data_IF_088309781963
#
_entry.id   IF_088309781963
#
_cell.length_a   1.000
_cell.length_b   1.000
_cell.length_c   1.000
_cell.angle_alpha   90.00
_cell.angle_beta   90.00
_cell.angle_gamma   90.00
#
_symmetry.space_group_name_H-M   'P 1'
#
loop_
_entity.id
_entity.type
_entity.pdbx_description
1 polymer ?
#
# COMPACT_ATOMS: atom_id res chain seq x y z
N UNK A 1 6.43 -20.80 20.43
CA UNK A 1 5.83 -20.25 18.91
C UNK A 1 6.73 -20.85 17.99
N UNK A 2 7.74 -20.26 17.60
CA UNK A 2 8.80 -20.64 16.44
C UNK A 2 9.67 -22.16 16.75
N UNK A 3 9.83 -22.58 17.91
CA UNK A 3 10.31 -24.04 18.46
C UNK A 3 8.75 -25.32 17.86
N UNK A 4 7.99 -24.72 18.36
CA UNK A 4 6.70 -25.68 18.12
C UNK A 4 6.95 -26.10 16.77
N UNK A 5 6.86 -24.80 15.83
CA UNK A 5 6.23 -25.00 14.36
C UNK A 5 7.84 -25.55 13.76
N UNK A 6 8.80 -26.09 13.99
CA UNK A 6 9.84 -26.47 13.76
C UNK A 6 9.40 -27.73 13.97
N UNK A 7 9.14 -28.36 14.83
CA UNK A 7 9.17 -29.96 15.66
C UNK A 7 7.50 -30.57 14.70
N UNK A 8 6.35 -29.70 14.55
CA UNK A 8 5.45 -30.08 14.22
C UNK A 8 6.01 -30.25 12.41
N UNK A 9 6.36 -29.61 11.97
CA UNK A 9 7.21 -29.57 10.58
C UNK A 9 7.90 -30.96 10.40
N UNK A 10 8.81 -30.89 11.50
CA UNK A 10 9.70 -32.32 11.34
C UNK A 10 9.06 -33.35 11.39
N UNK A 11 7.99 -33.69 12.39
CA UNK A 11 6.73 -34.75 12.64
C UNK A 11 5.81 -35.33 11.39
N UNK A 12 5.78 -34.55 10.61
CA UNK A 12 5.25 -34.31 9.24
C UNK A 12 5.70 -34.80 8.38
N UNK A 13 6.87 -34.47 8.13
CA UNK A 13 8.67 -34.93 7.25
C UNK A 13 8.75 -36.49 7.50
N UNK A 14 8.52 -37.17 8.40
CA UNK A 14 9.34 -38.42 9.21
C UNK A 14 7.97 -39.61 9.22
N UNK A 15 7.04 -38.95 9.14
CA UNK A 15 5.33 -39.84 8.66
C UNK A 15 5.18 -40.40 7.11
N UNK A 16 5.68 -39.05 6.19
CA UNK A 16 5.88 -39.13 4.94
C UNK A 16 6.51 -40.01 4.50
N UNK A 17 7.94 -40.05 5.18
CA UNK A 17 9.23 -40.94 5.35
C UNK A 17 8.45 -42.27 4.92
N UNK A 18 8.07 -42.30 6.12
CA UNK A 18 7.78 -43.86 6.07
C UNK A 18 6.33 -44.56 5.51
N UNK A 19 5.40 -43.57 5.53
CA UNK A 19 4.34 -44.16 4.24
C UNK A 19 4.82 -44.46 3.02
N UNK A 20 6.32 -43.47 2.52
CA UNK A 20 6.99 -43.86 1.35
C UNK A 20 7.23 -45.00 1.26
N UNK A 21 8.16 -45.67 2.60
CA UNK A 21 8.52 -46.82 2.78
C UNK A 21 7.74 -48.46 2.57
N UNK A 22 6.93 -47.58 3.14
CA UNK A 22 5.53 -48.70 3.24
C UNK A 22 4.93 -48.93 1.39
N UNK A 23 4.77 -48.00 0.98
CA UNK A 23 4.33 -48.03 -0.15
C UNK A 23 5.03 -48.25 -1.16
N UNK A 24 6.75 -48.43 -1.27
CA UNK A 24 7.69 -49.49 -1.93
C UNK A 24 8.04 -50.84 -1.45
N UNK A 25 7.54 -51.26 -0.45
CA UNK A 25 7.37 -52.39 -0.27
C UNK A 25 6.37 -53.67 -0.15
N UNK A 26 5.62 -52.80 -1.07
CA UNK A 26 4.53 -54.33 -1.31
C UNK A 26 4.39 -53.94 -3.47
N UNK A 27 4.52 -55.57 -3.54
CA UNK A 27 3.44 -55.50 -4.88
C UNK A 27 3.27 -57.54 -5.06
N UNK A 28 1.96 -58.18 -4.23
CA UNK A 28 1.80 -59.45 -5.05
C UNK A 28 0.26 -59.44 -5.33
N UNK A 29 -0.38 -59.07 -6.39
CA UNK A 29 -1.30 -59.34 -6.50
C UNK A 29 -1.90 -60.98 -7.56
N UNK A 30 -2.70 -61.39 -6.56
CA UNK A 30 -3.08 -63.16 -6.72
C UNK A 30 -4.15 -62.58 -8.34
N UNK A 31 -3.78 -63.57 -9.66
CA UNK A 31 -4.14 -64.03 -10.58
C UNK A 31 -5.27 -63.96 -10.80
N UNK A 32 -6.68 -63.83 -11.69
CA UNK A 32 -7.25 -64.18 -12.53
C UNK A 32 -7.56 -63.59 -14.18
N UNK A 33 -6.97 -64.95 -14.64
CA UNK A 33 -7.08 -65.23 -16.29
C UNK A 33 -8.58 -64.53 -17.08
N UNK A 34 -8.31 -64.18 -18.30
CA UNK A 34 -8.98 -64.40 -19.44
C UNK A 34 -8.24 -64.63 -20.69
N UNK A 35 -8.14 -65.81 -20.92
CA UNK A 35 -8.12 -66.39 -22.72
C UNK A 35 -7.86 -65.48 -23.48
N UNK A 36 -6.56 -65.97 -24.28
CA UNK A 36 -6.21 -65.47 -26.17
C UNK A 36 -7.02 -65.39 -27.25
N UNK A 37 -7.15 -64.12 -27.60
CA UNK A 37 -7.52 -64.17 -29.23
C UNK A 37 -6.76 -63.19 -30.28
N UNK A 38 -5.35 -63.84 -30.94
CA UNK A 38 -4.70 -63.39 -31.90
C UNK A 38 -5.83 -62.33 -32.89
N UNK A 39 -4.87 -60.55 -32.84
CA UNK A 39 -5.06 -60.14 -33.71
C UNK A 39 -3.80 -59.72 -34.50
N UNK A 40 -4.12 -60.26 -35.92
CA UNK A 40 -3.10 -59.19 -36.99
C UNK A 40 -2.69 -57.57 -36.51
N UNK A 41 -1.71 -57.10 -36.38
CA UNK A 41 -1.81 -56.15 -35.97
C UNK A 41 -1.40 -54.94 -37.56
N UNK A 42 -1.99 -54.29 -37.98
CA UNK A 42 -1.92 -53.31 -39.26
C UNK A 42 -0.71 -52.78 -38.66
N UNK A 43 0.56 -52.99 -39.14
CA UNK A 43 2.13 -52.59 -38.88
C UNK A 43 2.09 -50.94 -39.32
N UNK A 44 1.27 -50.78 -40.38
CA UNK A 44 1.18 -49.46 -41.20
C UNK A 44 0.17 -48.27 -40.06
N UNK A 45 -1.31 -48.70 -39.54
CA UNK A 45 -1.77 -47.74 -38.65
C UNK A 45 -0.35 -48.00 -37.60
N UNK A 46 0.17 -48.33 -37.01
CA UNK A 46 0.81 -48.98 -35.78
C UNK A 46 2.46 -47.26 -36.12
N UNK A 47 2.66 -47.80 -36.79
CA UNK A 47 4.05 -46.83 -37.18
C UNK A 47 3.30 -45.70 -37.81
N UNK A 48 2.74 -45.06 -38.13
CA UNK A 48 2.03 -43.41 -38.24
C UNK A 48 1.49 -43.30 -36.62
N UNK A 49 1.13 -44.10 -35.62
CA UNK A 49 0.99 -43.69 -34.42
C UNK A 49 2.34 -43.61 -33.32
N UNK A 50 2.98 -44.47 -33.90
CA UNK A 50 4.80 -44.20 -33.26
C UNK A 50 5.25 -43.00 -33.77
N UNK A 51 5.30 -42.40 -35.01
CA UNK A 51 5.80 -41.35 -35.87
C UNK A 51 5.07 -40.27 -34.48
N UNK A 52 3.82 -40.03 -34.62
CA UNK A 52 2.92 -39.00 -34.01
C UNK A 52 3.24 -39.16 -32.45
N UNK A 53 3.48 -40.37 -32.09
CA UNK A 53 4.32 -40.35 -31.07
C UNK A 53 5.07 -39.53 -30.60
N UNK A 54 6.18 -39.91 -31.43
CA UNK A 54 7.91 -39.42 -31.42
C UNK A 54 7.70 -37.95 -31.58
N UNK A 55 6.95 -37.52 -32.38
CA UNK A 55 7.28 -35.73 -32.79
C UNK A 55 6.15 -35.20 -31.17
N UNK A 56 5.25 -36.01 -30.33
CA UNK A 56 5.18 -35.36 -29.45
C UNK A 56 5.83 -35.42 -28.24
N UNK A 57 6.58 -36.68 -27.71
CA UNK A 57 7.61 -36.54 -27.24
C UNK A 57 8.28 -35.88 -27.30
N UNK A 58 9.03 -35.49 -28.57
CA UNK A 58 10.04 -34.64 -28.91
C UNK A 58 9.58 -32.70 -28.20
N UNK A 59 8.57 -32.78 -28.78
CA UNK A 59 7.61 -31.58 -28.15
C UNK A 59 7.85 -31.49 -26.78
N UNK A 60 7.90 -32.61 -25.60
CA UNK A 60 7.35 -32.68 -24.41
C UNK A 60 8.62 -32.35 -24.04
N UNK A 61 9.97 -33.07 -24.61
CA UNK A 61 11.47 -32.72 -24.27
C UNK A 61 11.78 -31.63 -24.19
N UNK A 62 11.34 -30.76 -25.59
CA UNK A 62 11.95 -29.59 -25.65
C UNK A 62 11.33 -28.41 -24.65
N UNK A 63 10.20 -28.67 -24.07
CA UNK A 63 9.41 -28.27 -23.09
C UNK A 63 10.23 -28.18 -21.96
N UNK A 64 10.35 -29.11 -21.51
CA UNK A 64 10.87 -30.14 -20.06
C UNK A 64 12.78 -29.37 -20.30
N UNK A 65 13.43 -28.83 -21.19
CA UNK A 65 14.52 -28.25 -21.62
C UNK A 65 14.38 -26.87 -20.95
N UNK A 66 13.47 -25.68 -21.77
CA UNK A 66 12.91 -24.66 -21.62
C UNK A 66 12.46 -24.72 -20.15
N UNK A 67 12.07 -25.60 -19.55
CA UNK A 67 11.32 -24.92 -17.96
C UNK A 67 12.83 -25.34 -17.27
N UNK A 68 13.57 -26.25 -17.34
CA UNK A 68 14.87 -26.67 -16.85
C UNK A 68 15.89 -25.42 -17.00
N UNK A 69 16.07 -24.57 -18.04
CA UNK A 69 16.53 -23.44 -18.31
C UNK A 69 15.75 -22.21 -17.18
N UNK A 70 14.78 -22.30 -17.23
CA UNK A 70 13.94 -20.97 -16.59
C UNK A 70 14.28 -21.29 -14.98
N UNK A 71 13.69 -22.46 -14.50
CA UNK A 71 14.54 -22.82 -13.48
C UNK A 71 15.78 -22.21 -12.56
N UNK A 72 16.43 -22.66 -13.51
CA UNK A 72 18.13 -22.52 -13.36
C UNK A 72 18.28 -20.83 -13.22
N UNK A 73 17.45 -20.20 -14.28
CA UNK A 73 18.07 -18.38 -14.41
C UNK A 73 17.16 -18.16 -12.95
N UNK A 74 15.97 -18.97 -12.80
CA UNK A 74 15.47 -17.89 -10.94
C UNK A 74 15.96 -18.83 -10.22
N UNK A 75 16.48 -19.64 -9.82
CA UNK A 75 17.67 -20.11 -8.83
C UNK A 75 19.00 -19.26 -8.53
N UNK A 76 19.47 -18.93 -10.18
CA UNK A 76 20.64 -18.24 -10.04
C UNK A 76 20.40 -16.76 -9.73
N UNK A 77 19.09 -16.66 -9.63
CA UNK A 77 18.49 -14.68 -9.30
C UNK A 77 17.75 -14.59 -7.85
N UNK A 78 17.15 -15.93 -7.29
CA UNK A 78 17.39 -15.91 -6.07
C UNK A 78 18.05 -15.74 -4.72
N UNK A 79 19.88 -16.68 -5.55
CA UNK A 79 21.22 -16.72 -4.75
C UNK A 79 21.63 -15.10 -5.16
N UNK A 80 21.57 -14.30 -6.46
CA UNK A 80 22.26 -13.07 -6.15
C UNK A 80 21.54 -12.25 -5.19
N UNK A 81 20.01 -12.42 -5.26
CA UNK A 81 19.30 -11.22 -4.20
C UNK A 81 19.53 -11.72 -2.76
N UNK A 82 19.86 -12.89 -2.39
CA UNK A 82 19.60 -13.63 -0.73
C UNK A 82 21.21 -12.59 -0.53
N UNK A 83 22.35 -12.75 -1.44
CA UNK A 83 23.57 -12.21 -1.05
C UNK A 83 23.69 -11.03 -0.72
N UNK A 84 23.15 -10.32 -2.12
CA UNK A 84 22.78 -8.51 -1.93
C UNK A 84 21.81 -8.25 -0.65
N UNK A 85 21.13 -9.09 0.18
CA UNK A 85 20.42 -8.46 1.14
C UNK A 85 20.89 -8.56 2.13
N UNK A 86 22.04 -9.86 2.46
CA UNK A 86 23.16 -10.13 3.02
C UNK A 86 23.97 -9.32 3.43
N UNK A 87 24.83 -9.11 2.42
CA UNK A 87 25.33 -7.67 2.26
C UNK A 87 24.55 -6.40 2.46
N UNK A 88 23.49 -5.69 2.00
CA UNK A 88 23.16 -5.03 2.91
C UNK A 88 22.40 -5.00 4.65
N UNK A 89 22.46 -6.05 4.76
CA UNK A 89 22.32 -6.38 6.51
C UNK A 89 23.79 -6.22 7.03
N UNK A 90 24.68 -6.76 6.56
CA UNK A 90 26.17 -6.07 7.32
C UNK A 90 26.21 -4.78 7.36
N UNK A 91 26.57 -3.73 6.58
CA UNK A 91 26.53 -2.65 5.80
C UNK A 91 25.85 -1.65 6.85
N UNK A 92 24.45 -2.21 7.32
CA UNK A 92 23.49 -1.59 8.01
C UNK A 92 24.37 -2.23 9.75
N UNK A 93 24.34 -3.19 10.15
CA UNK A 93 25.02 -3.58 11.29
C UNK A 93 26.11 -2.52 11.40
N UNK A 94 27.30 -2.43 10.69
CA UNK A 94 28.41 -1.80 10.86
C UNK A 94 27.87 -0.57 10.85
N UNK A 95 26.93 0.41 9.94
CA UNK A 95 26.21 1.59 10.34
C UNK A 95 25.69 2.01 12.00
N UNK A 96 25.11 1.00 12.35
CA UNK A 96 24.47 0.81 13.57
C UNK A 96 24.95 0.82 14.51
N UNK A 97 26.53 0.25 14.29
CA UNK A 97 27.80 0.07 15.65
C UNK A 97 28.58 1.32 15.77
N UNK A 98 28.61 1.64 14.40
CA UNK A 98 29.58 2.96 14.15
C UNK A 98 28.94 4.42 14.84
N UNK A 99 27.21 4.20 14.56
CA UNK A 99 26.08 5.52 15.64
C UNK A 99 26.11 5.42 16.30
N UNK A 100 26.00 3.99 17.11
CA UNK A 100 26.21 3.87 18.67
C UNK A 100 27.53 3.75 19.18
N UNK A 101 28.86 4.12 18.72
CA UNK A 101 30.30 4.05 19.12
C UNK A 101 30.01 5.92 19.53
N UNK A 102 29.33 6.48 18.18
CA UNK A 102 29.31 8.36 18.41
C UNK A 102 28.70 8.70 19.22
N UNK A 103 27.67 8.23 19.85
CA UNK A 103 26.69 8.24 20.54
C UNK A 103 26.96 8.40 21.92
N UNK A 104 27.85 6.95 22.35
CA UNK A 104 28.75 6.87 23.26
C UNK A 104 29.73 7.64 24.06
N UNK A 105 30.77 8.13 22.34
CA UNK A 105 31.44 9.18 22.54
C UNK A 105 30.82 10.28 22.91
N UNK A 106 29.78 11.22 22.29
CA UNK A 106 29.26 12.27 22.53
C UNK A 106 28.54 12.56 24.20
N UNK A 107 27.87 11.24 24.53
CA UNK A 107 27.33 11.12 25.73
C UNK A 107 28.49 11.14 26.62
N UNK A 108 29.50 10.32 26.92
CA UNK A 108 30.91 10.82 27.48
C UNK A 108 31.41 12.19 27.64
N UNK A 109 31.59 13.12 26.63
CA UNK A 109 32.10 14.43 26.57
C UNK A 109 30.87 15.23 27.27
N UNK A 110 29.37 14.80 27.08
CA UNK A 110 28.03 15.78 27.51
C UNK A 110 28.88 15.40 29.38
N UNK A 111 29.02 13.84 29.61
CA UNK A 111 28.82 14.12 30.88
C UNK A 111 30.39 14.56 31.82
N UNK A 112 31.36 14.22 30.80
CA UNK A 112 32.57 15.37 31.40
C UNK A 112 32.86 16.34 31.78
N UNK A 113 31.98 17.16 30.27
CA UNK A 113 31.28 18.79 30.46
C UNK A 113 30.60 19.14 32.15
N UNK A 114 29.43 18.05 32.53
CA UNK A 114 28.86 18.24 33.89
C UNK A 114 29.29 18.49 34.46
N UNK A 115 30.38 16.86 34.47
CA UNK A 115 31.50 17.02 35.69
C UNK A 115 32.75 17.89 36.16
N UNK A 116 32.80 18.66 34.95
CA UNK A 116 33.71 19.62 34.71
C UNK A 116 33.15 20.76 35.43
N UNK A 117 31.65 21.32 34.94
CA UNK A 117 30.83 22.60 35.38
C UNK A 117 30.58 22.29 37.11
N UNK A 118 30.58 20.76 37.67
CA UNK A 118 30.58 20.39 39.01
C UNK A 118 31.50 20.66 39.51
N UNK A 119 32.79 20.30 39.14
CA UNK A 119 34.29 20.58 39.99
C UNK A 119 34.83 22.01 39.48
N UNK A 120 33.71 23.05 39.20
CA UNK A 120 34.48 24.56 39.17
C UNK A 120 34.43 25.33 40.16
N UNK A 121 35.54 25.54 41.01
CA UNK A 121 35.32 25.92 42.35
C UNK A 121 34.67 27.68 42.31
N UNK A 122 33.30 27.11 42.99
CA UNK A 122 31.87 28.28 43.32
C UNK A 122 33.02 29.50 43.54
N UNK A 123 32.97 30.53 42.78
CA UNK A 123 33.75 31.71 43.38
C UNK A 123 32.03 32.18 44.07
N UNK A 124 32.61 31.97 45.30
CA UNK A 124 31.76 32.67 46.55
C UNK A 124 30.49 32.53 45.99
N UNK A 125 29.58 31.74 45.73
CA UNK A 125 27.76 31.47 45.39
C UNK A 125 27.58 31.63 47.01
N UNK A 126 27.09 33.39 47.24
CA UNK A 126 26.03 33.42 48.04
C UNK A 126 25.05 32.10 48.22
N UNK A 127 25.02 31.28 48.62
CA UNK A 127 24.52 30.06 48.26
C UNK A 127 22.68 30.35 48.78
N UNK A 128 22.35 30.92 47.60
CA UNK A 128 20.32 30.83 47.75
C UNK A 128 20.00 29.59 47.23
N UNK A 129 20.02 28.89 48.37
CA UNK A 129 19.34 27.52 48.85
C UNK A 129 18.01 27.35 47.99
N UNK A 130 18.04 27.28 46.90
CA UNK A 130 16.37 26.97 46.50
C UNK A 130 15.76 26.20 46.69
N UNK A 131 15.31 26.45 48.08
CA UNK A 131 13.85 25.58 48.74
C UNK A 131 12.64 25.54 47.61
N UNK A 132 11.86 24.21 47.53
CA UNK A 132 11.30 23.97 46.75
C UNK A 132 9.59 25.12 47.23
N UNK A 133 9.72 25.93 48.34
CA UNK A 133 8.88 26.40 48.99
C UNK A 133 9.08 27.55 48.47
N UNK A 134 10.11 27.74 47.13
CA UNK A 134 9.97 29.57 46.89
C UNK A 134 8.30 30.10 45.71
N UNK A 135 8.13 30.70 46.24
CA UNK A 135 6.84 31.49 46.05
C UNK A 135 6.52 31.36 44.32
N UNK A 136 7.92 31.61 43.66
CA UNK A 136 8.01 31.78 42.26
C UNK A 136 8.17 30.70 41.79
N UNK A 137 8.73 29.43 42.02
CA UNK A 137 8.81 28.31 41.79
C UNK A 137 7.31 27.73 41.70
N UNK A 138 6.68 27.95 42.46
CA UNK A 138 5.28 27.41 42.68
C UNK A 138 4.05 28.04 41.89
N UNK A 139 4.66 29.39 41.75
CA UNK A 139 3.75 30.43 40.42
C UNK A 139 4.21 30.35 38.95
N UNK A 140 5.41 29.61 38.72
CA UNK A 140 6.01 29.05 37.58
C UNK A 140 5.52 27.51 37.18
N UNK A 141 5.19 26.85 37.93
CA UNK A 141 4.41 25.40 37.85
C UNK A 141 3.07 26.04 37.22
N UNK A 142 2.27 26.74 38.33
CA UNK A 142 0.99 27.01 38.37
C UNK A 142 0.68 27.75 36.96
N UNK A 143 1.99 28.52 36.60
CA UNK A 143 1.45 29.20 35.18
C UNK A 143 1.70 28.14 34.20
N UNK A 144 2.95 27.36 34.22
CA UNK A 144 2.86 26.56 32.85
C UNK A 144 1.51 25.60 32.91
N UNK A 145 1.15 24.98 33.93
CA UNK A 145 -0.24 23.89 34.18
C UNK A 145 -1.62 25.04 33.47
N UNK A 146 -1.62 26.39 33.90
CA UNK A 146 -2.81 27.26 33.50
C UNK A 146 -2.22 27.21 32.21
N UNK A 147 -1.33 27.58 31.20
CA UNK A 147 -0.94 27.72 29.91
C UNK A 147 -1.07 26.48 29.43
N UNK A 148 -0.46 25.22 29.28
CA UNK A 148 -0.77 24.53 29.16
C UNK A 148 -2.67 24.29 28.98
N UNK A 149 -3.51 24.45 30.20
CA UNK A 149 -4.85 24.49 30.13
C UNK A 149 -5.93 25.16 29.26
N UNK A 150 -5.06 26.77 28.92
CA UNK A 150 -5.21 27.73 27.72
C UNK A 150 -5.23 27.16 26.25
N UNK A 151 -4.18 26.05 26.59
CA UNK A 151 -3.06 26.03 25.11
C UNK A 151 -4.24 24.62 24.27
N UNK A 152 -4.95 23.80 25.64
CA UNK A 152 -6.09 22.87 24.72
C UNK A 152 -7.06 22.93 24.76
N UNK A 153 -7.61 24.08 25.55
CA UNK A 153 -9.28 24.72 25.19
C UNK A 153 -9.07 25.72 24.18
N UNK A 154 -8.27 26.67 23.83
CA UNK A 154 -7.97 27.11 22.66
C UNK A 154 -7.76 26.45 21.31
N UNK A 155 -7.09 25.43 21.52
CA UNK A 155 -7.06 24.38 20.27
C UNK A 155 -8.65 23.44 19.78
N UNK A 156 -9.26 23.33 21.35
CA UNK A 156 -10.54 22.75 21.27
C UNK A 156 -11.52 23.39 20.17
N UNK A 157 -11.26 25.03 21.14
CA UNK A 157 -12.64 26.24 20.74
C UNK A 157 -12.39 26.46 19.15
N UNK A 158 -10.41 26.67 18.46
CA UNK A 158 -10.55 26.32 17.27
C UNK A 158 -11.02 25.32 16.46
N UNK A 159 -10.68 23.84 17.34
CA UNK A 159 -11.38 23.02 16.16
C UNK A 159 -13.23 22.79 16.39
N UNK A 160 -13.60 23.06 17.62
CA UNK A 160 -15.47 22.92 17.21
C UNK A 160 -15.57 24.27 16.25
N UNK A 161 -15.13 25.52 16.02
CA UNK A 161 -15.34 26.87 14.68
C UNK A 161 -14.93 26.12 13.82
N UNK A 162 -13.82 25.49 13.34
CA UNK A 162 -13.29 24.55 12.21
C UNK A 162 -14.64 23.79 11.82
N UNK A 163 -15.02 22.72 12.84
CA UNK A 163 -16.61 21.99 12.02
C UNK A 163 -17.26 22.86 12.12
N UNK A 164 -17.90 23.80 13.06
CA UNK A 164 -18.65 24.64 12.66
C UNK A 164 -18.80 25.34 10.81
N UNK A 165 -17.91 25.76 10.73
CA UNK A 165 -17.42 26.30 9.56
C UNK A 165 -17.65 25.18 8.60
N UNK A 166 -17.27 24.21 8.42
CA UNK A 166 -17.47 23.03 7.54
C UNK A 166 -18.84 22.94 6.80
N UNK A 167 -19.69 22.53 8.55
CA UNK A 167 -21.16 22.27 8.48
C UNK A 167 -21.46 23.31 7.35
N UNK A 168 -21.43 24.75 7.99
CA UNK A 168 -22.32 25.77 7.11
C UNK A 168 -22.12 25.87 5.67
N UNK A 169 -20.50 26.23 5.35
CA UNK A 169 -20.02 25.73 3.81
C UNK A 169 -21.06 24.36 3.21
N UNK A 170 -20.93 23.53 4.04
CA UNK A 170 -21.72 22.22 3.41
C UNK A 170 -22.84 22.09 3.11
N UNK A 171 -23.75 23.32 3.91
CA UNK A 171 -25.10 23.44 4.25
C UNK A 171 -24.94 24.58 2.64
N UNK A 172 -24.16 25.37 2.45
CA UNK A 172 -24.45 26.64 1.60
C UNK A 172 -24.12 25.59 0.09
N UNK A 173 -23.28 24.58 -0.26
CA UNK A 173 -22.92 24.07 -1.05
C UNK A 173 -24.39 22.99 -1.47
N UNK A 174 -24.74 22.54 -0.61
CA UNK A 174 -25.77 21.77 -1.01
C UNK A 174 -26.79 22.59 -1.01
N UNK A 175 -27.38 23.57 -0.39
CA UNK A 175 -28.59 24.19 -0.82
C UNK A 175 -28.04 24.39 -2.36
N UNK A 176 -27.28 24.88 -2.95
CA UNK A 176 -26.77 25.10 -4.24
C UNK A 176 -27.29 24.05 -5.14
N UNK A 177 -26.86 23.27 -4.81
CA UNK A 177 -27.21 21.52 -5.56
C UNK A 177 -28.54 21.87 -5.43
N UNK A 178 -29.48 22.01 -4.84
CA UNK A 178 -30.77 22.09 -4.41
C UNK A 178 -31.63 23.29 -5.79
N UNK A 179 -31.71 22.92 -7.03
CA UNK A 179 -32.18 24.02 -7.86
C UNK A 179 -33.43 24.89 -7.91
N UNK A 180 -34.69 24.36 -6.90
CA UNK A 180 -35.68 24.70 -6.65
C UNK A 180 -35.74 25.67 -4.98
N UNK A 181 -35.78 26.35 -4.85
CA UNK A 181 -35.86 27.10 -3.22
C UNK A 181 -37.43 26.71 -2.56
N UNK A 182 -38.53 26.20 -3.28
CA UNK A 182 -39.43 26.00 -3.17
C UNK A 182 -40.02 24.55 -2.48
N UNK A 183 -38.77 23.61 -2.32
CA UNK A 183 -38.57 22.07 -2.60
C UNK A 183 -38.35 21.67 -0.87
N UNK A 184 -39.06 20.78 -0.98
CA UNK A 184 -39.15 19.43 0.42
C UNK A 184 -37.67 19.27 0.70
N UNK A 185 -36.54 19.49 -0.11
CA UNK A 185 -35.29 19.19 -0.15
C UNK A 185 -34.58 20.13 0.31
N UNK A 186 -34.69 21.41 0.70
CA UNK A 186 -34.46 22.65 1.32
C UNK A 186 -35.16 22.77 2.63
N UNK A 187 -36.04 22.23 3.17
CA UNK A 187 -36.53 21.76 4.38
C UNK A 187 -35.96 20.90 4.75
N UNK A 188 -35.89 19.87 4.09
CA UNK A 188 -34.84 18.51 4.42
C UNK A 188 -33.65 18.97 5.03
N UNK A 189 -32.93 19.83 4.30
CA UNK A 189 -31.44 20.40 4.46
C UNK A 189 -31.59 21.14 5.99
N UNK A 190 -32.34 21.95 5.79
CA UNK A 190 -32.31 22.76 7.46
C UNK A 190 -32.80 22.26 8.22
N UNK A 191 -33.78 21.62 8.53
CA UNK A 191 -34.03 20.27 9.56
C UNK A 191 -33.07 19.73 10.22
N UNK A 192 -31.81 18.86 9.18
CA UNK A 192 -31.35 18.05 9.44
C UNK A 192 -29.55 18.61 9.70
N UNK A 193 -29.21 19.85 9.25
CA UNK A 193 -28.51 20.87 9.80
C UNK A 193 -28.26 21.67 10.65
N UNK A 194 -29.88 22.71 11.07
CA UNK A 194 -30.16 23.87 12.31
C UNK A 194 -30.71 23.24 13.19
N UNK A 195 -31.47 22.45 12.91
CA UNK A 195 -32.61 22.18 13.62
C UNK A 195 -32.66 20.87 15.10
N UNK A 196 -31.92 19.59 13.99
CA UNK A 196 -31.46 18.63 14.81
C UNK A 196 -30.80 18.17 13.75
N UNK A 197 -29.16 18.81 14.15
CA UNK A 197 -27.71 17.83 13.44
C UNK A 197 -27.84 16.27 13.08
N UNK A 198 -27.89 15.85 12.40
CA UNK A 198 -28.15 14.16 12.18
C UNK A 198 -26.55 14.09 11.18
N UNK A 199 -25.62 13.47 11.97
CA UNK A 199 -24.20 13.11 11.51
C UNK A 199 -24.76 11.95 10.06
N UNK A 200 -25.60 11.27 10.19
CA UNK A 200 -25.61 10.31 8.90
C UNK A 200 -25.76 11.05 7.44
N UNK A 201 -27.03 11.98 8.00
CA UNK A 201 -27.56 12.86 7.10
C UNK A 201 -26.54 13.58 6.32
N UNK A 202 -25.75 14.51 7.38
CA UNK A 202 -24.74 15.49 6.72
C UNK A 202 -23.68 14.79 5.71
N UNK A 203 -23.33 13.77 5.90
CA UNK A 203 -22.26 12.47 5.39
C UNK A 203 -22.80 12.08 4.23
N UNK A 204 -24.12 11.90 3.84
CA UNK A 204 -24.75 11.54 2.84
C UNK A 204 -25.10 12.46 1.78
N UNK A 205 -25.24 14.04 2.31
CA UNK A 205 -25.34 15.20 1.57
C UNK A 205 -24.12 15.23 1.42
N UNK A 206 -23.27 15.27 2.72
CA UNK A 206 -21.75 15.58 1.87
C UNK A 206 -20.99 14.81 0.57
N UNK A 207 -21.68 13.61 0.12
CA UNK A 207 -20.96 12.50 -1.26
C UNK A 207 -21.97 12.96 -1.91
N UNK A 208 -23.45 13.78 -2.13
CA UNK A 208 -24.15 13.89 -3.09
C UNK A 208 -23.35 15.08 -3.44
N UNK A 209 -23.48 16.47 -2.45
CA UNK A 209 -22.30 17.91 -3.22
C UNK A 209 -21.66 17.00 -3.74
N UNK A 210 -20.31 16.54 -3.44
CA UNK A 210 -19.21 16.09 -3.95
C UNK A 210 -19.35 15.45 -5.23
N UNK A 211 -20.74 13.91 -5.67
CA UNK A 211 -20.59 13.54 -6.74
C UNK A 211 -21.22 14.56 -7.99
N UNK A 212 -22.47 15.67 -7.54
CA UNK A 212 -22.33 16.52 -8.32
C UNK A 212 -21.53 17.57 -8.69
N UNK A 213 -20.59 18.18 -7.30
CA UNK A 213 -19.50 18.84 -8.16
C UNK A 213 -18.80 18.12 -9.13
N UNK A 214 -18.23 17.45 -9.03
CA UNK A 214 -17.30 16.50 -9.49
C UNK A 214 -18.26 16.50 -11.27
N UNK A 215 -19.49 15.94 -11.04
CA UNK A 215 -20.42 15.72 -12.46
C UNK A 215 -20.48 16.87 -13.58
N UNK A 216 -20.78 18.12 -12.49
CA UNK A 216 -20.99 19.41 -13.38
C UNK A 216 -19.07 20.36 -13.86
N UNK A 217 -18.02 19.95 -12.93
CA UNK A 217 -16.72 19.70 -13.84
C UNK A 217 -16.57 19.25 -14.82
N UNK A 218 -16.89 17.58 -14.81
CA UNK A 218 -16.70 17.01 -15.89
C UNK A 218 -17.14 17.57 -17.37
N UNK A 219 -18.80 18.01 -16.95
CA UNK A 219 -19.44 18.30 -18.27
C UNK A 219 -18.88 19.47 -18.65
N UNK A 220 -17.90 20.35 -17.71
CA UNK A 220 -18.05 21.81 -18.51
C UNK A 220 -15.97 21.70 -19.01
N UNK A 221 -15.20 20.12 -18.69
CA UNK A 221 -14.18 19.62 -19.40
C UNK A 221 -14.78 19.06 -20.45
N UNK A 222 -16.16 18.50 -20.65
CA UNK A 222 -16.37 17.50 -21.91
C UNK A 222 -17.22 18.70 -23.56
N UNK A 223 -17.54 19.92 -22.36
CA UNK A 223 -17.75 21.03 -23.56
C UNK A 223 -16.76 21.83 -24.10
N UNK A 224 -15.67 21.88 -23.19
CA UNK A 224 -14.63 22.53 -23.30
C UNK A 224 -13.63 21.85 -24.79
N UNK A 225 -13.32 20.19 -24.64
CA UNK A 225 -12.71 19.44 -25.20
C UNK A 225 -13.80 19.10 -26.66
N UNK A 226 -14.82 19.08 -26.72
CA UNK A 226 -15.98 19.29 -27.56
C UNK A 226 -15.53 20.50 -28.47
N UNK A 227 -15.17 21.61 -28.01
CA UNK A 227 -14.98 22.81 -28.78
C UNK A 227 -13.79 22.58 -29.44
N UNK A 228 -12.95 22.57 -28.86
CA UNK A 228 -11.60 22.05 -29.32
C UNK A 228 -11.78 21.03 -30.17
N UNK A 229 -12.21 20.26 -30.63
CA UNK A 229 -12.18 19.00 -31.48
C UNK A 229 -12.79 19.42 -32.59
N UNK A 230 -14.10 19.99 -32.49
CA UNK A 230 -14.71 21.28 -33.30
C UNK A 230 -13.73 21.79 -34.30
N UNK A 231 -13.02 22.83 -33.80
CA UNK A 231 -12.39 24.03 -34.26
C UNK A 231 -10.83 23.14 -35.29
N UNK A 232 -10.90 22.14 -34.45
CA UNK A 232 -9.30 21.32 -35.36
C UNK A 232 -9.76 20.39 -36.50
N UNK A 233 -11.36 19.64 -36.61
CA UNK A 233 -12.07 19.23 -37.56
C UNK A 233 -12.46 20.63 -38.45
N UNK A 234 -13.01 21.07 -37.99
CA UNK A 234 -12.91 22.47 -39.29
C UNK A 234 -12.06 23.05 -39.60
N UNK A 235 -10.87 22.91 -38.94
CA UNK A 235 -9.32 23.58 -39.91
C UNK A 235 -9.11 22.51 -40.83
N UNK A 236 -8.89 21.42 -39.89
CA UNK A 236 -8.74 19.87 -40.87
C UNK A 236 -9.29 19.95 -42.30
N UNK A 237 -10.64 20.01 -42.11
CA UNK A 237 -11.56 20.30 -43.42
C UNK A 237 -11.46 21.51 -44.45
N UNK A 238 -10.92 23.12 -43.77
CA UNK A 238 -10.65 23.61 -44.51
C UNK A 238 -9.60 23.39 -45.63
N UNK A 239 -8.52 22.46 -44.80
CA UNK A 239 -7.55 22.25 -45.64
C UNK A 239 -7.64 21.20 -46.70
N UNK A 240 -8.30 20.05 -46.06
CA UNK A 240 -8.35 19.23 -47.22
C UNK A 240 -9.27 20.26 -48.58
N UNK A 241 -10.03 20.80 -48.37
CA UNK A 241 -10.79 21.70 -49.32
C UNK A 241 -10.02 22.39 -50.13
N UNK A 242 -8.84 23.08 -49.69
CA UNK A 242 -7.87 23.90 -50.30
C UNK A 242 -7.03 23.06 -51.09
N UNK A 243 -6.66 21.47 -50.38
CA UNK A 243 -6.12 20.75 -51.25
C UNK A 243 -6.61 20.53 -52.54
N UNK A 244 -8.13 19.85 -52.10
CA UNK A 244 -8.64 19.31 -53.46
C UNK A 244 -9.14 20.36 -54.44
N UNK A 245 -9.52 21.36 -53.96
CA UNK A 245 -8.96 22.44 -55.59
C UNK A 245 -7.85 22.96 -55.84
N UNK A 246 -7.03 22.59 -55.61
CA UNK A 246 -5.75 22.50 -56.27
C UNK A 246 -5.35 21.18 -56.97
N UNK A 247 -5.63 20.35 -56.63
CA UNK A 247 -5.91 19.28 -57.59
C UNK A 247 -6.75 19.10 -58.86
N UNK A 248 -8.10 19.85 -58.62
CA UNK A 248 -9.13 20.02 -59.87
C UNK A 248 -8.35 20.91 -60.69
N UNK A 249 -7.38 21.83 -60.52
CA UNK A 249 -6.74 22.91 -61.13
C UNK A 249 -6.16 22.47 -62.40
N UNK A 250 -4.94 21.52 -62.05
CA UNK A 250 -4.12 20.81 -62.76
C UNK A 250 -5.06 19.78 -63.83
#
# INVERSE_FOLDING_TARGET
MKEELLEAIYGTVERLEQKVDELSASPKNTEAESTPVSVSVDTSKLEKAILAMAVKEGEAIDKLVRLREAICIFTDLTKKEASKDEQRSKLLFDTINQVKQELNATSKNVQDKLHAMDNTPLKKVVTHRFEPTSKYVLLLIGGLALSLVISIWGNLTQWQEHQALEIADLKYRALKMVLPSDDQNVRYIEKNFSVCPNKEVIENVRNRVTAYEDSVRHHYEMIEIAAIKDSIANSLFKEANVIKKKINKQ
#
